data_IF_706697902754
#
_entry.id   IF_706697902754
#
_cell.length_a   1.000
_cell.length_b   1.000
_cell.length_c   1.000
_cell.angle_alpha   90.00
_cell.angle_beta   90.00
_cell.angle_gamma   90.00
#
_symmetry.space_group_name_H-M   'P 1'
#
loop_
_entity.id
_entity.type
_entity.pdbx_description
1 polymer ?
#
# COMPACT_ATOMS: atom_id res chain seq x y z
N UNK A 1 -24.43 29.44 -32.01
CA UNK A 1 -23.22 29.15 -32.29
C UNK A 1 -22.72 30.81 -31.24
N UNK A 2 -22.16 30.65 -29.79
CA UNK A 2 -22.40 31.52 -29.07
C UNK A 2 -23.77 32.47 -28.62
N UNK A 3 -24.52 32.21 -27.97
CA UNK A 3 -25.73 33.13 -27.13
C UNK A 3 -24.99 33.86 -25.66
N UNK A 4 -23.80 32.80 -25.27
CA UNK A 4 -23.78 33.18 -23.54
C UNK A 4 -22.46 32.73 -23.25
N UNK A 5 -21.26 32.21 -24.58
CA UNK A 5 -20.24 31.63 -24.46
C UNK A 5 -18.72 32.51 -24.49
N UNK A 6 -18.10 33.09 -23.66
CA UNK A 6 -16.95 33.77 -23.81
C UNK A 6 -16.01 33.02 -24.48
N UNK A 7 -15.65 34.25 -25.70
CA UNK A 7 -14.61 33.57 -27.06
C UNK A 7 -13.03 34.00 -26.16
N UNK A 8 -11.82 33.17 -26.03
CA UNK A 8 -11.10 33.58 -25.47
C UNK A 8 -9.88 33.66 -27.01
N UNK A 9 -9.11 34.68 -27.72
CA UNK A 9 -8.39 34.92 -28.39
C UNK A 9 -6.94 34.42 -28.04
N UNK A 10 -6.74 33.55 -28.65
CA UNK A 10 -5.09 32.23 -28.99
C UNK A 10 -4.35 32.95 -29.81
N UNK A 11 -2.89 32.88 -29.26
CA UNK A 11 -2.15 32.48 -30.82
C UNK A 11 -1.88 31.47 -31.20
N UNK A 12 -1.52 31.64 -32.20
CA UNK A 12 -1.14 29.55 -33.31
C UNK A 12 -0.32 28.58 -32.22
N UNK A 13 0.65 29.32 -31.21
CA UNK A 13 1.31 28.73 -30.71
C UNK A 13 0.17 27.54 -29.53
N UNK A 14 -0.16 28.55 -28.43
CA UNK A 14 -0.97 28.53 -28.04
C UNK A 14 -2.52 27.56 -28.06
N UNK A 15 -3.03 28.09 -29.26
CA UNK A 15 -3.93 27.21 -29.96
C UNK A 15 -4.12 26.34 -29.93
N UNK A 16 -2.53 25.94 -30.59
CA UNK A 16 -2.65 24.27 -30.78
C UNK A 16 -2.11 23.42 -29.59
N UNK A 17 -1.66 23.93 -28.58
CA UNK A 17 -1.59 23.42 -27.45
C UNK A 17 -2.67 23.04 -26.75
N UNK A 18 -3.89 24.83 -26.73
CA UNK A 18 -4.99 24.08 -26.50
C UNK A 18 -5.82 23.20 -26.95
N UNK A 19 -5.47 22.85 -27.97
CA UNK A 19 -6.45 21.77 -29.01
C UNK A 19 -5.74 20.34 -29.19
N UNK A 20 -4.02 20.27 -28.87
CA UNK A 20 -3.29 19.00 -28.91
C UNK A 20 -3.95 18.29 -27.51
N UNK A 21 -4.65 18.24 -26.63
CA UNK A 21 -5.15 17.61 -25.40
C UNK A 21 -5.58 16.53 -25.86
N UNK A 22 -5.82 15.39 -25.78
CA UNK A 22 -6.43 14.22 -26.22
C UNK A 22 -7.91 14.19 -25.85
N UNK A 23 -8.01 14.96 -24.39
CA UNK A 23 -9.43 15.06 -24.42
C UNK A 23 -9.45 16.55 -23.77
N UNK A 24 -10.29 16.79 -23.96
CA UNK A 24 -10.26 18.28 -23.85
C UNK A 24 -11.49 18.86 -22.78
N UNK A 25 -10.76 19.46 -22.00
CA UNK A 25 -11.66 19.58 -20.39
C UNK A 25 -11.55 21.53 -20.48
N UNK A 26 -10.70 22.51 -21.22
CA UNK A 26 -10.76 23.56 -20.98
C UNK A 26 -11.26 24.37 -22.15
N UNK A 27 -11.58 23.61 -23.49
CA UNK A 27 -11.92 24.55 -24.46
C UNK A 27 -12.77 23.67 -25.20
N UNK A 28 -13.68 23.76 -26.56
CA UNK A 28 -14.94 22.91 -26.89
C UNK A 28 -15.08 23.41 -28.19
N UNK A 29 -14.96 24.31 -28.94
CA UNK A 29 -15.08 25.06 -29.68
C UNK A 29 -14.28 26.00 -30.59
N UNK A 30 -13.51 25.77 -31.59
CA UNK A 30 -12.24 26.26 -31.72
C UNK A 30 -13.03 27.13 -33.41
N UNK A 31 -12.72 28.61 -33.47
CA UNK A 31 -13.05 29.29 -34.97
C UNK A 31 -11.67 29.26 -35.06
N UNK A 32 -10.99 29.31 -36.36
CA UNK A 32 -9.57 29.52 -37.18
C UNK A 32 -9.96 31.27 -38.01
N UNK A 33 -8.84 31.95 -37.45
CA UNK A 33 -8.98 32.73 -38.60
C UNK A 33 -8.31 33.38 -39.84
N UNK A 34 -8.57 33.21 -40.48
CA UNK A 34 -7.47 34.41 -41.77
C UNK A 34 -7.99 35.83 -42.34
N UNK A 35 -7.15 36.32 -42.82
CA UNK A 35 -6.98 37.19 -43.48
C UNK A 35 -7.60 37.03 -44.78
N UNK A 36 -7.57 36.20 -45.59
CA UNK A 36 -8.01 35.59 -47.30
C UNK A 36 -9.02 34.28 -47.18
N UNK A 37 -10.22 34.85 -46.65
CA UNK A 37 -10.91 33.75 -47.09
C UNK A 37 -11.51 34.11 -48.30
N UNK A 38 -11.78 32.47 -49.09
CA UNK A 38 -12.37 32.01 -50.38
C UNK A 38 -14.15 32.84 -50.43
N UNK A 39 -14.77 33.12 -49.09
CA UNK A 39 -15.76 33.55 -48.78
C UNK A 39 -15.93 34.21 -47.45
N UNK A 40 -16.10 35.65 -47.30
CA UNK A 40 -16.04 36.60 -46.52
C UNK A 40 -17.53 36.06 -45.43
N UNK A 41 -18.54 35.72 -45.95
CA UNK A 41 -20.05 35.58 -45.33
C UNK A 41 -20.08 34.52 -44.74
N UNK A 42 -19.00 33.42 -45.33
CA UNK A 42 -19.26 31.93 -44.99
C UNK A 42 -18.26 31.31 -43.64
N UNK A 43 -18.59 30.49 -42.71
CA UNK A 43 -17.90 29.64 -41.98
C UNK A 43 -17.40 28.32 -42.47
N UNK A 44 -16.29 27.81 -43.12
CA UNK A 44 -16.22 26.86 -43.51
C UNK A 44 -15.77 25.47 -42.49
N UNK A 45 -16.44 24.66 -42.24
CA UNK A 45 -16.47 23.53 -41.73
C UNK A 45 -15.01 23.01 -41.67
N UNK A 46 -13.73 22.86 -40.68
CA UNK A 46 -13.07 22.30 -40.62
C UNK A 46 -12.90 20.61 -40.54
N UNK A 47 -13.21 20.58 -39.52
CA UNK A 47 -13.64 18.99 -38.81
C UNK A 47 -14.19 19.09 -37.56
N UNK A 48 -14.05 17.75 -36.87
CA UNK A 48 -14.14 17.57 -35.18
C UNK A 48 -13.26 16.57 -34.64
N UNK A 49 -13.42 16.82 -33.28
CA UNK A 49 -12.39 15.48 -32.87
C UNK A 49 -13.42 14.34 -32.98
N UNK A 50 -13.33 13.51 -33.35
CA UNK A 50 -13.93 12.00 -33.30
C UNK A 50 -13.61 11.52 -31.15
N UNK A 51 -14.19 11.19 -30.55
CA UNK A 51 -13.79 10.43 -29.35
C UNK A 51 -12.89 9.40 -29.82
N UNK A 52 -11.76 9.85 -29.10
CA UNK A 52 -10.54 8.94 -28.93
C UNK A 52 -10.73 7.83 -28.93
N UNK A 53 -10.85 6.77 -29.71
CA UNK A 53 -10.64 5.15 -29.35
C UNK A 53 -9.17 4.69 -29.70
N UNK A 54 -8.76 4.54 -28.85
CA UNK A 54 -7.01 4.58 -28.58
C UNK A 54 -6.42 3.22 -29.63
N UNK A 55 -7.30 2.57 -30.20
CA UNK A 55 -7.56 1.28 -31.41
C UNK A 55 -7.58 1.94 -33.04
N UNK A 56 -7.88 3.06 -33.15
CA UNK A 56 -8.48 3.90 -34.30
C UNK A 56 -8.53 5.29 -34.25
N UNK A 57 -7.20 5.61 -35.02
CA UNK A 57 -7.23 7.54 -35.34
C UNK A 57 -6.50 7.94 -34.40
N UNK A 58 -5.88 9.23 -34.84
CA UNK A 58 -5.03 10.47 -34.36
C UNK A 58 -6.06 11.24 -34.14
N UNK A 59 -7.16 11.95 -33.30
CA UNK A 59 -7.84 13.11 -32.74
C UNK A 59 -6.65 14.21 -33.57
N UNK A 60 -5.94 14.24 -33.80
CA UNK A 60 -5.34 15.58 -34.29
C UNK A 60 -5.84 16.14 -35.59
N UNK A 61 -6.37 15.07 -36.88
CA UNK A 61 -6.26 15.38 -37.60
C UNK A 61 -6.95 16.80 -38.67
N UNK A 62 -7.00 17.38 -37.99
CA UNK A 62 -8.00 18.97 -38.77
C UNK A 62 -6.63 19.88 -38.22
N UNK A 63 -5.57 19.41 -37.46
CA UNK A 63 -4.64 20.24 -37.38
C UNK A 63 -3.21 19.79 -38.41
N UNK A 64 -3.32 18.82 -39.05
CA UNK A 64 -2.15 17.80 -39.60
C UNK A 64 -2.90 18.55 -41.40
N UNK A 65 -1.97 18.53 -41.95
CA UNK A 65 -1.94 18.69 -43.51
C UNK A 65 -3.07 17.30 -44.12
N UNK A 66 -3.39 17.84 -45.19
CA UNK A 66 -4.28 16.77 -45.66
C UNK A 66 -3.37 15.07 -46.44
N UNK A 67 -2.26 15.03 -45.80
CA UNK A 67 -1.87 13.90 -46.66
C UNK A 67 -2.56 12.65 -45.97
N UNK A 68 -2.60 11.54 -47.30
CA UNK A 68 -3.64 10.48 -46.71
C UNK A 68 -3.26 9.43 -46.21
N UNK A 69 -1.63 9.75 -46.53
CA UNK A 69 -0.63 8.13 -46.21
C UNK A 69 -0.24 8.30 -44.40
N UNK A 70 -0.20 9.31 -44.17
CA UNK A 70 0.50 10.24 -42.38
C UNK A 70 -0.94 10.62 -41.20
N UNK A 71 -1.66 10.20 -41.66
CA UNK A 71 -2.70 10.41 -40.60
C UNK A 71 -2.74 9.43 -38.87
N UNK A 72 -1.59 8.38 -39.24
CA UNK A 72 -1.16 7.73 -38.39
C UNK A 72 -0.09 8.04 -37.50
N UNK A 73 0.06 8.98 -38.00
CA UNK A 73 1.76 9.90 -37.70
C UNK A 73 1.96 10.92 -36.96
N UNK A 74 0.57 11.80 -37.10
CA UNK A 74 0.11 12.99 -36.67
C UNK A 74 0.82 13.72 -35.50
N UNK A 75 1.14 13.14 -34.82
CA UNK A 75 1.69 13.02 -33.33
C UNK A 75 3.22 13.55 -33.91
N UNK A 76 4.29 12.74 -34.66
CA UNK A 76 5.11 13.33 -35.48
C UNK A 76 5.06 14.52 -36.05
N UNK A 77 4.11 14.66 -36.65
CA UNK A 77 4.04 15.84 -37.51
C UNK A 77 3.61 17.09 -36.82
N UNK A 78 2.98 16.99 -35.76
CA UNK A 78 2.87 17.77 -34.72
C UNK A 78 4.09 18.50 -34.04
N UNK A 79 5.05 17.76 -33.50
CA UNK A 79 6.16 18.47 -33.28
C UNK A 79 6.94 18.70 -34.83
N UNK A 80 6.94 18.45 -35.96
CA UNK A 80 7.43 19.21 -36.99
C UNK A 80 6.48 20.60 -37.16
N UNK A 81 5.10 20.73 -36.98
CA UNK A 81 4.68 22.02 -37.30
C UNK A 81 4.81 22.96 -35.87
N UNK A 82 5.19 22.69 -34.50
CA UNK A 82 5.60 23.52 -33.82
C UNK A 82 6.55 24.48 -34.43
N UNK A 83 7.93 24.35 -35.39
CA UNK A 83 8.61 25.48 -35.29
C UNK A 83 8.01 26.08 -36.84
N UNK A 84 6.48 25.48 -37.67
CA UNK A 84 6.02 26.62 -38.90
C UNK A 84 5.17 27.24 -37.91
N UNK A 85 4.38 27.01 -36.66
CA UNK A 85 3.23 27.83 -36.19
C UNK A 85 4.15 28.97 -35.70
N UNK A 86 5.62 28.70 -34.82
CA UNK A 86 6.14 29.54 -34.38
C UNK A 86 7.00 30.91 -35.03
N UNK A 87 7.14 30.30 -36.26
CA UNK A 87 7.48 30.60 -37.58
C UNK A 87 6.30 31.60 -38.61
N UNK A 88 5.15 31.21 -38.09
CA UNK A 88 3.75 32.34 -38.51
C UNK A 88 3.29 31.35 -39.98
N UNK A 89 3.70 30.20 -40.44
CA UNK A 89 3.57 29.50 -41.78
C UNK A 89 2.08 28.56 -41.16
N UNK A 90 1.40 28.69 -40.01
CA UNK A 90 0.25 27.76 -40.23
C UNK A 90 -0.84 28.21 -40.54
N UNK A 91 -0.84 26.91 -41.56
CA UNK A 91 -1.92 26.23 -42.45
C UNK A 91 -3.08 25.43 -42.36
N UNK A 92 -4.08 25.38 -42.30
CA UNK A 92 -5.29 24.00 -42.34
C UNK A 92 -6.23 24.98 -43.69
N UNK A 93 -6.13 23.67 -44.35
CA UNK A 93 -7.40 23.52 -46.02
C UNK A 93 -6.74 24.41 -46.30
N UNK A 94 -5.22 24.75 -46.90
CA UNK A 94 -4.71 25.52 -47.66
C UNK A 94 -5.03 27.00 -47.68
N UNK A 95 -5.27 27.21 -46.17
CA UNK A 95 -5.25 28.51 -45.84
C UNK A 95 -4.70 29.01 -44.44
N UNK A 96 -3.68 30.07 -44.51
CA UNK A 96 -2.99 30.88 -43.65
C UNK A 96 -4.13 31.36 -42.35
N UNK A 97 -3.50 30.62 -41.36
CA UNK A 97 -4.07 31.18 -39.71
C UNK A 97 -3.34 32.07 -39.11
N UNK A 98 -4.14 32.86 -38.62
CA UNK A 98 -3.36 34.53 -38.47
C UNK A 98 -3.77 34.32 -36.55
N UNK A 99 -4.74 33.50 -35.98
CA UNK A 99 -4.91 33.62 -34.74
C UNK A 99 -6.82 32.55 -34.94
N UNK A 100 -6.57 31.84 -33.19
CA UNK A 100 -8.10 31.25 -33.08
C UNK A 100 -8.40 32.08 -32.07
N UNK A 101 -9.98 31.89 -31.99
CA UNK A 101 -10.98 31.96 -31.03
C UNK A 101 -11.48 30.76 -30.53
N UNK A 102 -10.76 30.13 -29.27
CA UNK A 102 -11.44 29.55 -28.55
C UNK A 102 -12.32 29.50 -27.79
N UNK A 103 -13.48 28.80 -27.53
CA UNK A 103 -14.71 28.39 -26.35
C UNK A 103 -14.62 27.81 -25.23
N UNK A 104 -13.96 28.48 -24.06
CA UNK A 104 -13.88 28.05 -22.91
C UNK A 104 -15.04 26.95 -22.26
N UNK A 105 -14.20 25.65 -22.30
CA UNK A 105 -15.75 24.37 -21.80
C UNK A 105 -15.57 25.03 -20.31
N UNK A 106 -17.21 25.02 -19.94
CA UNK A 106 -17.55 24.76 -18.36
C UNK A 106 -17.25 23.18 -17.99
N UNK A 107 -16.28 23.34 -16.81
CA UNK A 107 -16.07 22.07 -16.64
C UNK A 107 -16.76 20.97 -15.89
N UNK A 108 -17.65 19.67 -16.50
CA UNK A 108 -18.41 19.53 -15.76
C UNK A 108 -18.07 17.99 -14.85
N UNK A 109 -17.73 18.38 -13.62
CA UNK A 109 -16.89 17.23 -12.93
C UNK A 109 -18.02 16.46 -12.12
N UNK A 110 -18.47 15.18 -12.70
CA UNK A 110 -19.34 14.19 -12.38
C UNK A 110 -18.89 13.36 -11.59
N UNK A 111 -19.40 12.94 -10.45
CA UNK A 111 -18.79 11.88 -9.34
C UNK A 111 -19.17 10.21 -10.38
N UNK A 112 -18.77 9.52 -10.76
CA UNK A 112 -18.54 7.91 -11.50
C UNK A 112 -18.52 7.31 -10.62
N UNK A 113 -19.69 6.47 -9.87
CA UNK A 113 -19.65 4.88 -9.37
C UNK A 113 -20.58 4.32 -9.66
N UNK A 114 -20.11 2.92 -9.03
CA UNK A 114 -20.46 1.70 -9.01
C UNK A 114 -21.34 1.56 -8.07
N UNK A 115 -22.79 1.38 -8.43
CA UNK A 115 -23.68 1.55 -7.16
C UNK A 115 -23.58 -0.21 -6.66
N UNK A 116 -23.61 -0.94 -7.38
CA UNK A 116 -23.27 -2.80 -6.87
C UNK A 116 -21.82 -2.52 -6.04
N UNK A 117 -21.02 -2.04 -6.29
CA UNK A 117 -19.57 -2.40 -5.69
C UNK A 117 -19.87 -1.41 -4.36
N UNK A 118 -20.12 -0.38 -4.25
CA UNK A 118 -20.67 0.16 -2.94
C UNK A 118 -21.11 -0.38 -2.04
N UNK A 119 -22.85 -0.80 -2.65
CA UNK A 119 -23.42 -1.89 -1.77
C UNK A 119 -22.33 -3.31 -1.17
N UNK A 120 -21.41 -4.03 -2.21
CA UNK A 120 -21.07 -4.40 -1.43
C UNK A 120 -19.40 -4.22 -0.55
N UNK A 121 -18.88 -3.14 -0.62
CA UNK A 121 -17.89 -3.02 0.39
C UNK A 121 -18.84 -2.52 1.66
N UNK A 122 -20.19 -1.73 1.74
CA UNK A 122 -21.05 -1.40 2.70
C UNK A 122 -20.97 -2.99 3.93
N UNK A 123 -21.57 -3.92 3.00
CA UNK A 123 -21.86 -5.39 3.49
C UNK A 123 -20.50 -5.63 4.20
N UNK A 124 -19.25 -5.78 3.35
CA UNK A 124 -18.28 -5.96 4.02
C UNK A 124 -17.88 -5.11 5.31
N UNK A 125 -17.50 -4.42 5.57
CA UNK A 125 -17.71 -3.06 6.49
C UNK A 125 -18.71 -3.16 7.76
N UNK A 126 -20.19 -3.09 7.71
CA UNK A 126 -21.06 -3.71 8.18
C UNK A 126 -20.50 -5.11 8.97
N UNK A 127 -20.51 -5.70 8.29
CA UNK A 127 -19.71 -7.26 8.91
C UNK A 127 -18.67 -7.24 9.57
N UNK A 128 -17.39 -6.34 9.53
CA UNK A 128 -16.32 -6.05 10.25
C UNK A 128 -16.97 -5.72 11.43
N UNK A 129 -17.49 -4.48 11.15
CA UNK A 129 -18.26 -3.87 12.21
C UNK A 129 -18.62 -4.70 13.51
N UNK A 130 -19.54 -5.67 13.64
CA UNK A 130 -19.94 -6.80 13.79
C UNK A 130 -19.16 -7.62 14.26
N UNK A 131 -18.17 -8.23 13.57
CA UNK A 131 -17.38 -9.26 14.03
C UNK A 131 -16.43 -8.22 15.24
N UNK A 132 -16.16 -7.21 15.10
CA UNK A 132 -15.16 -6.18 16.30
C UNK A 132 -16.05 -6.17 17.27
N UNK A 133 -17.16 -5.65 17.33
CA UNK A 133 -18.05 -5.36 18.43
C UNK A 133 -18.41 -6.82 19.25
N UNK A 134 -18.75 -7.67 18.70
CA UNK A 134 -18.72 -9.24 18.88
C UNK A 134 -17.75 -10.06 20.00
N UNK A 135 -16.43 -9.13 19.31
CA UNK A 135 -15.09 -10.14 19.84
C UNK A 135 -14.90 -8.84 20.95
N UNK A 136 -15.09 -7.55 21.40
CA UNK A 136 -15.04 -6.76 22.17
C UNK A 136 -15.70 -6.99 23.42
N UNK A 137 -17.21 -7.67 22.86
CA UNK A 137 -18.20 -7.93 23.82
C UNK A 137 -17.78 -8.91 24.46
N UNK A 138 -17.29 -10.17 23.76
CA UNK A 138 -17.11 -11.75 24.04
C UNK A 138 -16.11 -12.18 24.61
N UNK A 139 -14.95 -11.10 24.60
CA UNK A 139 -13.64 -11.47 25.06
C UNK A 139 -13.38 -10.88 26.61
N UNK A 140 -13.47 -11.27 27.60
CA UNK A 140 -13.45 -11.05 28.92
C UNK A 140 -11.50 -11.04 29.40
N UNK A 141 -11.17 -12.10 29.13
CA UNK A 141 -9.52 -11.94 29.26
C UNK A 141 -8.34 -12.03 28.29
N UNK A 142 -8.02 -12.21 26.91
CA UNK A 142 -7.58 -12.03 26.01
C UNK A 142 -6.20 -12.42 26.88
N UNK A 143 -5.68 -13.42 26.01
CA UNK A 143 -4.15 -13.58 25.95
C UNK A 143 -3.87 -12.73 24.65
N UNK A 144 -3.45 -11.70 24.95
CA UNK A 144 -2.63 -10.43 24.10
C UNK A 144 -1.39 -10.35 23.85
N UNK A 145 -0.64 -10.78 24.79
CA UNK A 145 0.63 -10.29 25.41
C UNK A 145 1.61 -11.37 25.58
N UNK A 146 2.87 -11.55 25.41
CA UNK A 146 3.36 -13.03 25.95
C UNK A 146 3.77 -12.76 27.37
N UNK A 147 3.00 -11.51 28.09
CA UNK A 147 3.34 -11.65 29.32
C UNK A 147 1.53 -12.12 30.27
N UNK A 148 0.50 -11.94 29.41
CA UNK A 148 -0.81 -12.80 29.84
C UNK A 148 -0.31 -14.46 29.51
N UNK A 149 0.64 -15.00 28.70
CA UNK A 149 1.03 -16.27 28.35
C UNK A 149 2.00 -16.68 29.44
N UNK A 150 2.93 -16.22 30.00
CA UNK A 150 4.23 -16.27 31.19
C UNK A 150 2.91 -16.13 32.45
N UNK A 151 2.18 -15.54 32.54
CA UNK A 151 1.10 -15.29 33.89
C UNK A 151 0.06 -16.94 33.89
N UNK A 152 -0.83 -17.18 32.42
CA UNK A 152 -1.03 -18.34 32.58
C UNK A 152 -0.45 -19.54 32.93
N UNK A 153 0.86 -19.62 32.64
CA UNK A 153 1.66 -21.20 32.07
C UNK A 153 2.44 -20.69 33.72
N UNK A 154 2.33 -19.90 34.67
CA UNK A 154 2.92 -19.58 35.88
C UNK A 154 1.86 -20.19 36.68
N UNK A 155 0.93 -19.87 37.02
CA UNK A 155 -0.46 -19.92 37.38
C UNK A 155 -0.63 -21.52 37.27
N UNK A 156 -0.64 -22.04 35.84
CA UNK A 156 -0.73 -23.55 35.76
C UNK A 156 -0.15 -23.68 35.09
N UNK A 157 1.21 -24.65 35.43
CA UNK A 157 2.33 -25.45 33.93
C UNK A 157 2.14 -26.40 33.65
N UNK A 158 2.04 -26.12 32.21
CA UNK A 158 1.81 -27.33 30.87
C UNK A 158 2.85 -28.73 31.28
N UNK A 159 2.51 -29.76 31.95
CA UNK A 159 3.20 -30.86 32.31
C UNK A 159 4.13 -31.87 30.91
N UNK A 160 3.48 -31.12 29.50
CA UNK A 160 3.93 -31.83 28.59
C UNK A 160 5.78 -31.38 27.63
N UNK A 161 6.22 -30.18 28.77
CA UNK A 161 7.06 -29.15 28.16
C UNK A 161 8.22 -29.59 29.34
N UNK A 162 7.97 -30.84 30.48
CA UNK A 162 9.05 -31.32 31.51
C UNK A 162 10.10 -31.63 31.01
N UNK A 163 11.60 -31.24 31.32
CA UNK A 163 13.03 -31.43 30.73
C UNK A 163 13.28 -30.46 29.44
N UNK A 164 12.59 -29.73 29.03
CA UNK A 164 12.71 -29.08 27.99
C UNK A 164 13.08 -27.82 28.01
N UNK A 165 13.44 -26.97 28.94
CA UNK A 165 13.59 -25.79 29.43
C UNK A 165 13.88 -24.72 28.21
N UNK A 166 14.92 -25.35 27.49
CA UNK A 166 15.75 -24.37 26.25
C UNK A 166 14.82 -24.46 24.82
N UNK A 167 13.99 -24.81 25.00
CA UNK A 167 13.00 -25.03 23.45
C UNK A 167 13.03 -23.92 22.98
N UNK A 168 13.25 -23.60 21.71
CA UNK A 168 13.74 -22.35 20.86
C UNK A 168 12.27 -22.76 19.45
N UNK A 169 11.38 -21.93 19.12
CA UNK A 169 10.61 -21.83 17.49
C UNK A 169 11.64 -22.06 16.70
N UNK A 170 12.80 -22.31 16.54
CA UNK A 170 14.15 -22.57 15.23
C UNK A 170 13.58 -23.79 14.98
N UNK A 171 13.49 -25.01 16.56
CA UNK A 171 13.92 -25.93 16.34
C UNK A 171 12.59 -27.03 15.52
N UNK A 172 11.28 -25.73 15.73
CA UNK A 172 10.10 -26.44 15.17
C UNK A 172 9.85 -25.64 13.60
N UNK A 173 10.23 -25.01 13.31
CA UNK A 173 10.16 -24.42 12.21
C UNK A 173 10.88 -24.42 10.80
N UNK A 174 10.59 -25.07 9.50
CA UNK A 174 11.30 -24.95 8.43
C UNK A 174 11.69 -23.67 7.63
N UNK A 175 12.53 -23.51 6.92
CA UNK A 175 12.70 -22.37 6.09
C UNK A 175 11.68 -21.74 5.30
N UNK A 176 10.89 -21.02 5.39
CA UNK A 176 9.97 -20.33 4.40
C UNK A 176 11.38 -19.63 3.48
N UNK A 177 10.97 -20.48 2.24
CA UNK A 177 11.98 -20.16 0.28
C UNK A 177 10.55 -19.42 -0.24
N UNK A 178 9.62 -18.93 0.31
CA UNK A 178 8.89 -18.39 -0.53
C UNK A 178 8.76 -17.31 -0.76
N UNK A 179 9.40 -16.28 0.25
CA UNK A 179 9.59 -14.65 0.50
C UNK A 179 10.50 -14.39 -0.22
N UNK A 180 11.69 -15.20 -0.02
CA UNK A 180 12.90 -15.17 -1.16
C UNK A 180 12.82 -15.00 -3.08
N UNK A 181 11.76 -16.06 -3.26
CA UNK A 181 11.49 -16.19 -4.65
C UNK A 181 10.31 -14.69 -4.91
N UNK A 182 9.44 -14.46 -4.16
CA UNK A 182 8.51 -13.07 -4.40
C UNK A 182 9.33 -11.88 -4.78
N UNK A 183 10.58 -12.13 -3.94
CA UNK A 183 11.53 -10.34 -3.85
C UNK A 183 12.42 -10.91 -5.56
N UNK A 184 12.79 -11.93 -5.64
CA UNK A 184 13.63 -11.91 -6.92
C UNK A 184 12.67 -11.63 -8.44
N UNK A 185 11.64 -12.09 -8.24
CA UNK A 185 10.42 -11.54 -9.42
C UNK A 185 10.34 -10.15 -9.48
N UNK A 186 10.26 -9.66 -7.74
CA UNK A 186 9.65 -8.11 -8.14
C UNK A 186 10.87 -7.49 -8.45
N UNK A 187 12.59 -7.83 -8.12
CA UNK A 187 13.48 -7.14 -8.87
C UNK A 187 13.63 -7.42 -10.10
N UNK A 188 13.31 -8.50 -10.64
CA UNK A 188 13.33 -8.62 -12.04
C UNK A 188 12.70 -8.24 -13.31
N UNK A 189 11.67 -7.27 -12.52
CA UNK A 189 10.50 -6.49 -12.92
C UNK A 189 10.71 -4.91 -13.40
N UNK A 190 11.96 -5.05 -12.82
CA UNK A 190 12.38 -3.11 -12.82
C UNK A 190 13.44 -3.31 -14.04
N UNK A 191 13.29 -3.19 -15.29
CA UNK A 191 13.97 -3.16 -16.47
C UNK A 191 13.53 -1.79 -17.32
N UNK A 192 14.27 -0.47 -16.84
CA UNK A 192 14.41 0.49 -17.89
C UNK A 192 13.47 0.94 -19.06
N UNK A 193 12.67 2.09 -18.74
CA UNK A 193 12.42 2.75 -19.72
C UNK A 193 12.93 4.39 -19.65
N UNK A 194 13.66 4.68 -19.93
CA UNK A 194 13.68 6.64 -19.77
C UNK A 194 12.85 7.48 -20.57
N UNK A 195 12.47 8.79 -19.98
CA UNK A 195 11.40 9.73 -20.53
C UNK A 195 10.37 10.15 -20.39
N UNK A 196 10.05 10.13 -18.82
CA UNK A 196 8.85 10.18 -18.45
C UNK A 196 8.64 11.32 -17.49
N UNK A 197 9.58 12.62 -17.42
CA UNK A 197 9.91 12.96 -16.35
C UNK A 197 9.02 14.80 -16.84
N UNK A 198 8.17 14.59 -17.29
CA UNK A 198 7.43 15.84 -17.50
C UNK A 198 5.85 16.04 -17.40
N UNK A 199 5.11 14.98 -16.60
CA UNK A 199 3.98 15.29 -16.04
C UNK A 199 3.89 15.27 -14.55
N UNK A 200 2.80 16.04 -14.24
CA UNK A 200 2.70 16.27 -13.02
C UNK A 200 2.23 15.26 -11.88
N UNK A 201 2.29 15.50 -10.57
CA UNK A 201 1.50 14.17 -9.74
C UNK A 201 0.16 14.44 -10.22
N UNK A 202 -0.44 13.46 -11.35
CA UNK A 202 -1.39 13.06 -11.16
C UNK A 202 -1.85 14.22 -12.31
N UNK A 203 -1.48 14.51 -12.91
CA UNK A 203 -1.48 15.24 -14.87
C UNK A 203 -2.17 14.28 -15.55
N UNK A 204 -3.54 14.42 -15.97
CA UNK A 204 -3.66 13.72 -17.26
C UNK A 204 -2.75 13.43 -18.20
N UNK A 205 -2.12 12.75 -19.10
CA UNK A 205 -1.55 12.57 -20.09
C UNK A 205 -2.12 11.54 -20.40
N UNK A 206 -2.58 11.20 -21.96
CA UNK A 206 -2.94 10.30 -22.64
C UNK A 206 -1.93 8.89 -22.35
N UNK A 207 -0.47 9.56 -22.78
CA UNK A 207 0.72 8.12 -22.91
C UNK A 207 0.86 7.26 -21.44
N UNK A 208 -0.18 8.11 -20.69
CA UNK A 208 -0.41 7.50 -19.44
C UNK A 208 -1.98 6.21 -19.03
N UNK A 209 -2.61 6.58 -20.04
CA UNK A 209 -3.94 5.61 -20.01
C UNK A 209 -3.25 3.88 -20.58
N UNK A 210 -4.05 3.46 -20.15
CA UNK A 210 -3.42 1.67 -20.28
C UNK A 210 -4.94 1.49 -21.60
N UNK A 211 -4.50 1.65 -22.65
CA UNK A 211 -5.51 0.94 -23.89
C UNK A 211 -4.78 -0.23 -25.09
N UNK A 212 -5.50 -0.79 -24.83
CA UNK A 212 -5.14 -2.09 -25.83
C UNK A 212 -6.12 -3.02 -26.50
N UNK A 213 -6.04 -4.04 -27.05
CA UNK A 213 -7.29 -4.24 -27.96
C UNK A 213 -7.74 -5.64 -26.77
N UNK A 214 -7.16 -5.77 -25.56
CA UNK A 214 -7.75 -6.86 -24.98
C UNK A 214 -8.30 -5.97 -23.41
N UNK A 215 -8.24 -4.71 -23.34
CA UNK A 215 -8.30 -4.29 -21.72
C UNK A 215 -9.79 -3.72 -22.20
N UNK A 216 -10.48 -4.27 -20.86
CA UNK A 216 -11.87 -4.21 -20.63
C UNK A 216 -11.90 -2.60 -20.58
N UNK A 217 -13.55 -2.49 -21.46
CA UNK A 217 -14.23 -0.95 -21.57
C UNK A 217 -15.13 -0.92 -20.04
N UNK A 218 -15.64 -1.55 -18.77
CA UNK A 218 -16.32 -1.77 -18.20
C UNK A 218 -15.98 -0.87 -17.17
N UNK A 219 -16.96 -0.12 -16.22
CA UNK A 219 -16.05 0.61 -15.18
C UNK A 219 -15.79 -0.63 -13.77
N UNK A 220 -16.91 -1.95 -13.96
CA UNK A 220 -16.19 -2.60 -12.71
C UNK A 220 -15.06 -3.26 -12.83
N UNK A 221 -14.34 -3.83 -14.23
CA UNK A 221 -13.08 -4.22 -14.43
C UNK A 221 -12.31 -3.77 -14.42
N UNK A 222 -11.94 -2.40 -14.90
CA UNK A 222 -11.38 -1.34 -14.37
C UNK A 222 -11.20 -1.01 -12.94
N UNK A 223 -12.11 -0.83 -12.09
CA UNK A 223 -12.11 -0.37 -10.62
C UNK A 223 -11.38 -1.54 -9.85
N UNK A 224 -11.50 -2.92 -10.52
CA UNK A 224 -11.05 -4.35 -9.76
C UNK A 224 -9.64 -3.82 -10.16
N UNK A 225 -9.41 -3.88 -11.44
CA UNK A 225 -7.67 -3.75 -11.63
C UNK A 225 -7.00 -2.50 -11.25
N UNK A 226 -7.44 -1.75 -10.92
CA UNK A 226 -6.70 -0.17 -10.21
C UNK A 226 -6.78 -0.55 -9.13
N UNK A 227 -7.65 -0.96 -8.35
CA UNK A 227 -7.32 -1.88 -7.07
C UNK A 227 -6.80 -2.86 -6.60
N UNK A 228 -6.37 -3.97 -7.73
CA UNK A 228 -4.99 -5.10 -7.32
C UNK A 228 -4.17 -4.63 -6.54
N UNK A 229 -3.05 -3.55 -7.02
CA UNK A 229 -2.07 -3.38 -6.25
C UNK A 229 -2.23 -3.02 -4.82
N UNK A 230 -3.21 -2.58 -4.17
CA UNK A 230 -3.85 -1.57 -3.03
C UNK A 230 -3.96 -3.22 -2.21
N UNK A 231 -4.39 -4.45 -2.46
CA UNK A 231 -4.58 -5.26 -2.70
C UNK A 231 -3.50 -6.48 -2.13
N UNK A 232 -2.46 -6.63 -3.02
CA UNK A 232 -1.20 -6.83 -2.88
C UNK A 232 -0.61 -6.38 -1.65
N UNK A 233 -0.41 -4.66 -1.87
CA UNK A 233 0.21 -3.96 -0.36
C UNK A 233 -0.56 -4.67 0.52
N UNK A 234 -2.06 -4.34 0.55
CA UNK A 234 -2.62 -4.83 2.44
C UNK A 234 -1.74 -6.33 2.50
N UNK A 235 -1.51 -7.07 1.88
CA UNK A 235 -1.12 -8.89 2.23
C UNK A 235 0.56 -8.46 2.56
N UNK A 236 0.81 -7.44 1.86
CA UNK A 236 2.76 -7.49 2.35
C UNK A 236 2.51 -6.44 3.73
N UNK A 237 1.56 -5.58 4.07
CA UNK A 237 1.27 -4.57 4.87
C UNK A 237 1.07 -5.50 6.25
N UNK A 238 0.16 -6.72 5.99
CA UNK A 238 -0.36 -7.91 7.36
C UNK A 238 1.08 -8.88 7.54
N UNK A 239 1.76 -8.86 6.56
CA UNK A 239 3.47 -9.86 6.70
C UNK A 239 4.29 -8.66 7.38
N UNK A 240 4.65 -7.53 6.99
CA UNK A 240 5.43 -6.94 7.36
C UNK A 240 5.08 -6.61 9.28
N UNK A 241 4.00 -6.06 9.48
CA UNK A 241 3.36 -5.86 10.95
C UNK A 241 3.67 -7.37 11.46
N UNK A 242 3.29 -8.18 11.16
CA UNK A 242 3.73 -9.79 11.57
C UNK A 242 4.51 -9.70 11.80
N UNK A 243 5.80 -9.57 11.33
CA UNK A 243 7.57 -9.56 11.23
C UNK A 243 7.96 -9.10 12.30
N UNK A 244 7.46 -7.60 12.37
CA UNK A 244 8.14 -6.19 13.59
C UNK A 244 7.70 -6.63 14.80
N UNK A 245 5.98 -6.78 14.73
CA UNK A 245 5.98 -7.77 15.79
C UNK A 245 6.57 -8.52 16.62
N UNK A 246 6.99 -9.78 16.28
CA UNK A 246 7.31 -11.06 16.30
C UNK A 246 9.01 -10.32 16.66
N UNK A 247 9.26 -9.54 16.01
CA UNK A 247 10.86 -9.31 16.59
C UNK A 247 10.85 -8.08 17.41
N UNK A 248 9.91 -7.24 17.90
CA UNK A 248 9.64 -7.03 19.06
C UNK A 248 9.32 -7.66 20.25
N UNK A 249 8.50 -8.21 19.94
CA UNK A 249 8.04 -9.72 20.97
C UNK A 249 9.05 -9.84 21.47
N UNK A 250 9.95 -10.52 20.57
CA UNK A 250 11.42 -11.73 20.82
C UNK A 250 12.45 -10.27 21.41
N UNK A 251 12.53 -9.49 21.43
CA UNK A 251 13.12 -8.57 22.02
C UNK A 251 13.01 -7.91 23.09
N UNK A 252 11.69 -7.80 23.77
CA UNK A 252 10.91 -7.84 24.93
C UNK A 252 11.27 -9.40 25.81
N UNK A 253 11.14 -10.64 25.16
CA UNK A 253 11.27 -11.68 25.54
C UNK A 253 12.88 -12.01 26.11
N UNK A 254 13.72 -11.34 25.35
CA UNK A 254 15.29 -11.73 25.67
C UNK A 254 15.71 -10.88 26.74
N UNK A 255 15.18 -9.63 26.48
CA UNK A 255 15.34 -8.61 28.08
C UNK A 255 15.12 -9.56 29.56
N UNK A 256 14.18 -9.83 29.86
CA UNK A 256 13.78 -10.80 30.69
C UNK A 256 14.76 -11.65 31.30
N UNK A 257 16.20 -12.12 30.61
CA UNK A 257 17.43 -12.84 31.20
C UNK A 257 18.43 -11.82 31.59
N UNK A 258 18.37 -10.52 31.24
CA UNK A 258 18.97 -9.25 31.22
C UNK A 258 19.25 -8.71 32.74
N UNK A 259 17.35 -8.55 32.54
CA UNK A 259 16.76 -7.86 33.55
C UNK A 259 15.68 -7.96 33.98
N UNK A 260 15.77 -7.95 35.47
CA UNK A 260 14.23 -8.37 36.17
C UNK A 260 13.10 -7.44 35.80
N UNK A 261 11.90 -7.50 35.61
CA UNK A 261 11.17 -6.48 35.09
C UNK A 261 9.39 -7.59 35.49
N UNK A 262 8.42 -6.86 35.67
CA UNK A 262 7.05 -7.06 35.94
C UNK A 262 6.81 -7.67 34.51
N UNK A 263 5.82 -8.25 34.15
CA UNK A 263 5.06 -8.57 33.11
C UNK A 263 4.11 -7.56 32.51
N UNK A 264 4.40 -7.53 31.25
CA UNK A 264 3.42 -6.99 30.32
C UNK A 264 1.90 -7.69 30.29
N UNK A 265 0.91 -7.05 31.08
CA UNK A 265 -0.47 -7.95 30.77
C UNK A 265 -1.63 -6.98 30.14
N UNK A 266 -2.65 -7.52 29.54
CA UNK A 266 -3.84 -6.98 28.89
C UNK A 266 -4.90 -6.47 29.78
N UNK A 267 -4.94 -7.62 31.26
CA UNK A 267 -5.72 -7.06 32.21
C UNK A 267 -5.68 -5.51 32.65
N UNK A 268 -6.08 -4.95 33.59
CA UNK A 268 -5.54 -4.22 34.96
C UNK A 268 -4.21 -4.73 35.51
N UNK A 269 -3.36 -4.03 35.50
CA UNK A 269 -1.67 -4.18 35.93
C UNK A 269 -1.98 -4.32 37.67
N UNK A 270 -1.72 -5.35 38.54
CA UNK A 270 -1.03 -5.47 39.82
C UNK A 270 0.55 -5.80 39.80
N UNK A 271 0.67 -5.34 40.79
CA UNK A 271 1.64 -4.83 41.55
C UNK A 271 3.23 -4.51 40.81
N UNK A 272 4.13 -5.36 40.42
CA UNK A 272 5.05 -5.46 39.44
C UNK A 272 4.36 -4.96 37.77
N UNK A 273 3.46 -5.45 37.93
CA UNK A 273 3.25 -6.00 36.01
C UNK A 273 3.26 -4.23 36.25
N UNK A 274 3.19 -4.35 34.04
CA UNK A 274 2.69 -3.07 33.51
C UNK A 274 1.57 -3.30 32.55
N UNK A 275 0.96 -2.10 31.87
CA UNK A 275 -0.37 -2.14 31.17
C UNK A 275 0.12 -2.80 29.86
N UNK A 276 -0.33 -3.23 28.85
CA UNK A 276 -0.22 -3.58 27.36
C UNK A 276 -0.11 -2.23 27.03
N UNK A 277 0.54 -2.12 25.66
CA UNK A 277 -0.12 -0.66 24.87
C UNK A 277 -1.59 -0.80 24.07
N UNK A 278 -2.37 -0.03 23.69
CA UNK A 278 -3.29 -0.72 23.22
C UNK A 278 -2.96 -0.85 21.49
N UNK A 279 -2.11 -0.42 21.14
CA UNK A 279 -1.38 -1.55 20.16
C UNK A 279 -0.03 -2.45 20.52
N UNK A 280 -0.69 -3.89 19.99
CA UNK A 280 -0.01 -5.33 20.17
C UNK A 280 1.51 -4.51 19.94
N UNK A 281 2.18 -3.57 19.02
CA UNK A 281 3.53 -2.90 18.78
C UNK A 281 3.66 -1.45 19.08
N UNK A 282 4.88 -1.45 20.31
CA UNK A 282 5.31 -0.40 20.79
C UNK A 282 5.21 1.33 19.66
N UNK A 283 4.81 1.84 20.89
CA UNK A 283 4.12 3.00 19.41
C UNK A 283 5.38 3.70 18.79
N UNK A 284 6.82 3.47 19.15
CA UNK A 284 8.51 4.00 18.76
C UNK A 284 8.50 3.33 17.06
N UNK A 285 7.90 2.10 16.85
CA UNK A 285 7.68 1.36 15.55
C UNK A 285 5.94 1.72 15.30
N UNK A 286 4.82 1.55 15.98
CA UNK A 286 3.88 1.21 15.28
C UNK A 286 3.72 2.94 14.70
N UNK A 287 3.67 4.37 15.31
CA UNK A 287 3.92 5.28 14.23
C UNK A 287 4.36 5.41 13.03
N UNK A 288 6.00 5.31 13.51
CA UNK A 288 6.66 5.77 11.87
C UNK A 288 6.31 3.97 10.85
N UNK A 289 6.09 3.15 11.36
CA UNK A 289 5.22 2.15 10.47
C UNK A 289 3.21 2.44 9.41
N UNK A 290 2.35 3.10 10.71
CA UNK A 290 1.09 3.54 10.49
C UNK A 290 1.44 4.83 9.39
N UNK A 291 2.28 5.79 9.70
CA UNK A 291 2.51 7.03 9.05
C UNK A 291 3.19 6.44 7.40
N UNK A 292 4.19 6.00 7.52
CA UNK A 292 4.48 5.37 6.43
C UNK A 292 3.83 4.69 5.30
N UNK A 293 2.68 3.58 5.98
CA UNK A 293 2.39 2.80 5.30
C UNK A 293 0.88 3.78 4.80
N UNK A 294 0.25 4.88 5.46
CA UNK A 294 -0.42 5.60 4.66
C UNK A 294 -0.18 6.65 3.88
N UNK A 295 1.04 7.03 3.65
CA UNK A 295 1.69 7.74 2.52
C UNK A 295 1.76 6.55 1.18
N UNK A 296 2.38 5.34 1.74
CA UNK A 296 2.29 4.52 0.57
C UNK A 296 1.06 4.25 -0.32
N UNK A 297 0.38 3.49 0.56
CA UNK A 297 -0.93 3.60 0.48
C UNK A 297 -1.71 4.41 -0.65
N UNK A 298 -1.42 5.67 0.12
CA UNK A 298 -2.17 6.97 -0.65
C UNK A 298 -1.26 7.20 -2.26
N UNK A 299 0.25 6.70 -2.07
CA UNK A 299 1.20 6.93 -3.51
C UNK A 299 0.40 5.99 -4.23
N UNK A 300 -0.03 4.44 -3.89
CA UNK A 300 -0.34 3.72 -4.79
C UNK A 300 -1.75 4.12 -5.70
N UNK A 301 -2.82 4.77 -4.59
CA UNK A 301 -3.70 5.10 -5.39
C UNK A 301 -3.68 5.86 -6.40
N UNK A 302 -2.71 7.00 -5.81
CA UNK A 302 -1.96 7.75 -7.65
C UNK A 302 -1.13 7.19 -8.79
N UNK A 303 -0.72 5.82 -8.30
CA UNK A 303 0.18 4.66 -8.85
C UNK A 303 -0.75 4.72 -10.45
N UNK A 304 -1.58 3.91 -10.20
CA UNK A 304 -2.75 3.51 -10.87
C UNK A 304 -4.66 4.30 -10.37
N UNK A 305 -4.95 4.66 -11.50
CA UNK A 305 -6.27 5.28 -10.76
C UNK A 305 -7.16 4.75 -12.72
N UNK A 306 -8.33 5.27 -12.14
CA UNK A 306 -9.74 4.81 -12.79
C UNK A 306 -9.31 6.07 -13.71
N UNK A 307 -10.35 6.42 -15.01
CA UNK A 307 -10.62 7.16 -15.85
C UNK A 307 -11.88 7.07 -16.26
N UNK A 308 -12.78 7.84 -16.70
CA UNK A 308 -13.82 8.04 -16.93
C UNK A 308 -13.74 9.24 -18.00
N UNK A 309 -14.35 8.23 -19.44
CA UNK A 309 -14.01 9.83 -20.53
C UNK A 309 -16.21 9.61 -21.31
N UNK A 310 -16.61 10.71 -21.21
CA UNK A 310 -17.53 11.19 -21.41
C UNK A 310 -17.59 10.86 -23.04
N UNK A 311 -18.51 10.70 -24.29
CA UNK A 311 -18.34 11.06 -25.44
C UNK A 311 -19.97 12.11 -25.86
N UNK A 312 -19.36 12.94 -26.71
CA UNK A 312 -20.46 14.02 -27.61
C UNK A 312 -20.13 13.41 -28.98
N UNK A 313 -21.34 14.00 -29.38
CA UNK A 313 -21.31 13.52 -30.85
C UNK A 313 -21.45 15.05 -31.63
N UNK A 314 -21.31 15.36 -32.55
CA UNK A 314 -21.21 16.61 -33.59
C UNK A 314 -22.33 17.78 -33.47
N UNK A 315 -23.07 17.41 -32.34
CA UNK A 315 -24.17 18.54 -32.00
C UNK A 315 -23.69 18.57 -30.28
N UNK A 316 -22.69 18.40 -29.70
CA UNK A 316 -22.82 18.54 -28.60
C UNK A 316 -23.64 18.23 -27.86
N UNK A 317 -24.08 16.59 -28.46
CA UNK A 317 -24.84 15.68 -27.40
C UNK A 317 -24.25 14.65 -26.93
N UNK A 318 -24.59 14.28 -25.73
CA UNK A 318 -23.40 13.48 -25.30
C UNK A 318 -24.32 11.73 -25.56
N UNK A 319 -23.12 10.87 -25.92
CA UNK A 319 -23.36 9.81 -26.82
C UNK A 319 -22.95 8.59 -25.77
N UNK A 320 -23.88 7.90 -24.48
CA UNK A 320 -23.95 7.21 -23.84
C UNK A 320 -22.94 5.57 -24.43
N UNK A 321 -23.27 5.19 -25.38
CA UNK A 321 -22.95 4.03 -26.07
C UNK A 321 -21.15 4.43 -26.28
N UNK A 322 -20.91 5.28 -26.54
CA UNK A 322 -19.43 5.77 -26.95
C UNK A 322 -18.77 6.12 -25.92
N UNK A 323 -19.05 6.16 -24.50
CA UNK A 323 -18.73 5.83 -22.96
C UNK A 323 -17.12 5.02 -22.81
N UNK A 324 -16.19 5.48 -22.48
CA UNK A 324 -15.31 4.66 -21.87
C UNK A 324 -14.61 4.73 -20.30
N UNK A 325 -14.77 3.57 -19.88
CA UNK A 325 -13.88 3.74 -18.45
C UNK A 325 -12.93 2.34 -19.02
N UNK A 326 -11.38 3.87 -19.16
CA UNK A 326 -10.14 3.05 -18.41
C UNK A 326 -9.00 3.40 -17.42
N UNK A 327 -7.51 2.18 -17.50
CA UNK A 327 -7.23 2.79 -15.92
C UNK A 327 -6.11 4.04 -16.76
N UNK A 328 -5.79 4.84 -15.94
CA UNK A 328 -4.35 5.76 -15.69
C UNK A 328 -3.21 5.29 -15.03
N UNK A 329 -1.78 5.64 -15.15
CA UNK A 329 -0.91 5.56 -14.71
C UNK A 329 -0.23 6.64 -14.15
N UNK A 330 0.35 6.71 -13.27
CA UNK A 330 1.34 7.96 -12.49
C UNK A 330 2.91 7.12 -12.53
N UNK A 331 4.08 7.43 -13.76
CA UNK A 331 5.02 7.17 -13.42
C UNK A 331 6.03 7.59 -11.98
N UNK A 332 5.84 9.06 -12.20
CA UNK A 332 6.14 9.18 -10.89
C UNK A 332 5.60 9.41 -9.49
N UNK A 333 3.88 8.86 -8.84
CA UNK A 333 3.53 7.89 -8.06
C UNK A 333 4.01 6.76 -8.26
N UNK A 334 4.85 6.24 -9.23
CA UNK A 334 5.02 4.41 -9.41
C UNK A 334 6.75 4.36 -8.78
N UNK A 335 7.07 5.25 -9.31
CA UNK A 335 8.26 5.26 -8.48
C UNK A 335 8.71 5.56 -7.33
N UNK A 336 7.96 6.68 -6.68
CA UNK A 336 7.58 7.37 -5.09
C UNK A 336 7.20 6.12 -4.97
N UNK A 337 6.28 5.76 -4.77
CA UNK A 337 5.70 3.73 -4.38
C UNK A 337 7.14 2.96 -4.07
N UNK A 338 7.71 2.87 -4.96
CA UNK A 338 8.60 1.88 -4.88
C UNK A 338 9.88 2.04 -4.44
N UNK A 339 10.28 3.45 -4.46
CA UNK A 339 11.08 3.63 -3.42
C UNK A 339 11.14 3.64 -2.14
N UNK A 340 9.88 4.24 -1.62
CA UNK A 340 9.44 3.97 -0.25
C UNK A 340 9.05 2.63 -0.02
N UNK A 341 8.53 1.91 -0.48
CA UNK A 341 8.31 0.95 -0.59
C UNK A 341 9.85 -0.25 -0.34
N UNK A 342 10.57 0.15 -1.11
CA UNK A 342 12.11 -0.63 -0.68
C UNK A 342 13.01 0.17 0.70
N UNK A 343 12.38 1.28 0.94
CA UNK A 343 13.14 1.96 1.92
C UNK A 343 12.32 0.95 3.30
N UNK A 344 11.37 0.96 3.29
CA UNK A 344 11.17 0.34 4.35
C UNK A 344 10.69 -1.53 4.24
N UNK A 345 11.19 -1.88 3.46
CA UNK A 345 12.09 -3.55 3.20
C UNK A 345 13.09 -3.11 3.95
N UNK A 346 14.27 -2.43 3.31
CA UNK A 346 15.26 -2.23 4.23
C UNK A 346 15.74 -2.20 5.73
N UNK A 347 14.63 -1.09 5.87
CA UNK A 347 14.41 -1.15 7.10
C UNK A 347 14.01 -1.99 7.88
N UNK A 348 13.44 -2.79 7.64
CA UNK A 348 12.93 -4.12 8.25
C UNK A 348 14.13 -4.93 8.39
N UNK A 349 14.62 -5.39 7.28
CA UNK A 349 16.03 -6.51 6.90
C UNK A 349 17.18 -5.66 7.92
N UNK A 350 16.78 -4.40 8.13
CA UNK A 350 18.32 -4.04 8.71
C UNK A 350 18.28 -4.89 10.70
N UNK A 351 16.85 -3.79 10.84
CA UNK A 351 16.23 -4.84 12.64
C UNK A 351 16.48 -5.51 12.87
N UNK A 352 16.90 -6.67 11.55
CA UNK A 352 16.22 -8.01 11.83
C UNK A 352 17.82 -8.51 11.59
N UNK A 353 19.03 -7.45 11.40
CA UNK A 353 20.34 -8.11 12.06
C UNK A 353 20.57 -7.37 12.98
N UNK A 354 19.79 -7.00 14.14
CA UNK A 354 19.79 -6.45 15.21
C UNK A 354 20.42 -8.00 16.52
N UNK A 355 21.47 -7.86 16.72
CA UNK A 355 21.28 -9.39 17.49
C UNK A 355 20.68 -9.01 18.95
N UNK A 356 20.45 -9.92 19.72
CA UNK A 356 19.81 -10.41 20.80
C UNK A 356 21.09 -10.21 22.27
N UNK A 357 20.58 -9.46 23.10
CA UNK A 357 22.01 -9.42 23.99
C UNK A 357 21.94 -10.88 25.03
N UNK A 358 21.55 -11.82 24.67
CA UNK A 358 21.09 -12.27 26.15
C UNK A 358 21.18 -14.39 25.56
N UNK A 359 21.65 -15.10 25.94
CA UNK A 359 21.11 -16.36 26.03
C UNK A 359 19.82 -17.37 26.05
N UNK A 360 18.74 -16.12 26.33
CA UNK A 360 17.90 -17.66 26.21
C UNK A 360 16.98 -17.44 25.51
N UNK A 361 16.78 -18.76 25.28
CA UNK A 361 15.61 -19.35 23.58
C UNK A 361 14.78 -18.14 23.34
N UNK A 362 14.41 -18.26 21.61
CA UNK A 362 13.66 -17.19 21.48
C UNK A 362 12.53 -18.17 21.15
N UNK A 363 11.33 -17.83 21.94
CA UNK A 363 10.18 -18.94 21.99
C UNK A 363 9.17 -17.81 20.58
N UNK A 364 9.61 -16.98 20.65
CA UNK A 364 8.45 -16.35 19.65
C UNK A 364 7.22 -16.17 19.99
N UNK A 365 5.95 -16.25 18.93
CA UNK A 365 4.39 -16.62 19.51
C UNK A 365 4.22 -18.59 20.18
N UNK A 366 5.58 -19.49 20.31
CA UNK A 366 5.27 -20.74 20.49
C UNK A 366 4.70 -20.87 21.80
N UNK A 367 3.58 -21.34 21.65
CA UNK A 367 2.98 -21.38 23.04
C UNK A 367 4.04 -22.79 24.06
N UNK A 368 4.23 -23.88 23.10
CA UNK A 368 5.56 -25.14 23.99
C UNK A 368 6.53 -23.87 24.41
N UNK A 369 7.66 -22.94 23.71
CA UNK A 369 8.44 -22.65 23.88
C UNK A 369 8.64 -21.65 25.35
N UNK A 370 7.37 -20.71 25.17
CA UNK A 370 6.75 -20.16 26.85
C UNK A 370 6.64 -20.98 27.48
N UNK A 371 5.59 -21.99 27.80
CA UNK A 371 5.67 -22.91 29.03
C UNK A 371 6.47 -23.80 29.15
N UNK A 372 7.69 -23.97 28.01
CA UNK A 372 8.68 -24.65 28.93
C UNK A 372 9.77 -23.83 29.41
N UNK A 373 9.60 -22.62 29.73
CA UNK A 373 10.29 -21.26 29.97
C UNK A 373 9.57 -20.75 31.44
N UNK A 374 8.72 -21.39 31.95
CA UNK A 374 7.89 -21.67 32.86
C UNK A 374 7.68 -22.50 33.59
N UNK A 375 7.79 -23.35 33.22
CA UNK A 375 7.76 -24.65 34.07
C UNK A 375 8.97 -24.47 34.86
N UNK A 376 8.12 -25.07 36.08
CA UNK A 376 9.00 -24.70 37.39
C UNK A 376 10.42 -26.17 37.71
N UNK A 377 10.83 -26.25 38.82
CA UNK A 377 12.24 -27.64 38.32
C UNK A 377 11.24 -28.94 38.29
N UNK A 378 11.50 -29.59 37.45
CA UNK A 378 10.80 -30.82 37.22
C UNK A 378 10.99 -31.87 38.63
N UNK A 379 12.32 -31.89 39.20
CA UNK A 379 12.43 -32.44 40.89
C UNK A 379 11.59 -32.25 42.19
N UNK A 380 11.36 -30.64 41.97
CA UNK A 380 11.10 -30.86 42.93
C UNK A 380 9.33 -29.92 42.81
N UNK A 381 8.71 -30.10 41.62
CA UNK A 381 7.52 -30.23 41.07
C UNK A 381 6.10 -30.92 41.74
N UNK A 382 5.54 -30.63 42.93
CA UNK A 382 4.36 -31.17 43.35
C UNK A 382 3.44 -30.76 43.06
N UNK A 383 1.95 -31.29 41.85
CA UNK A 383 1.14 -30.77 41.89
C UNK A 383 0.07 -30.00 43.03
N UNK A 384 -0.15 -31.12 44.01
CA UNK A 384 -0.55 -30.99 44.87
C UNK A 384 -0.34 -29.37 46.06
N UNK A 385 0.74 -29.52 46.49
CA UNK A 385 1.00 -28.33 46.88
C UNK A 385 1.32 -26.94 46.28
N UNK A 386 1.62 -26.85 44.93
CA UNK A 386 1.24 -25.47 44.16
C UNK A 386 -0.16 -25.07 44.56
N UNK A 387 -1.44 -26.00 44.08
CA UNK A 387 -2.39 -25.07 43.98
C UNK A 387 -3.29 -24.52 45.28
N UNK A 388 -2.52 -23.80 46.00
CA UNK A 388 -2.63 -23.46 47.11
C UNK A 388 -1.83 -22.31 48.10
N UNK A 389 -0.52 -22.23 47.28
CA UNK A 389 0.62 -21.62 48.38
C UNK A 389 1.17 -20.59 47.61
N UNK A 390 1.26 -20.32 46.19
CA UNK A 390 2.30 -19.25 45.60
C UNK A 390 1.39 -17.84 45.61
N UNK A 391 1.70 -17.00 46.25
CA UNK A 391 1.23 -15.18 46.06
C UNK A 391 1.61 -15.19 44.48
N UNK A 392 0.85 -14.57 43.57
CA UNK A 392 1.13 -14.52 42.37
C UNK A 392 2.14 -14.53 41.61
N UNK A 393 2.86 -14.97 41.32
CA UNK A 393 4.22 -14.86 40.90
C UNK A 393 4.32 -14.23 39.68
N UNK A 394 3.38 -14.07 38.46
CA UNK A 394 3.32 -13.21 37.80
C UNK A 394 3.07 -12.08 38.07
N UNK A 395 2.98 -12.04 39.44
CA UNK A 395 2.34 -10.16 39.52
C UNK A 395 4.14 -9.57 40.13
N UNK A 396 4.76 -10.47 40.34
CA UNK A 396 6.64 -9.85 40.70
C UNK A 396 7.20 -9.61 39.58
N UNK A 397 8.20 -8.97 39.60
CA UNK A 397 9.08 -8.41 39.30
C UNK A 397 10.41 -9.91 39.03
N UNK A 398 10.16 -10.16 37.76
CA UNK A 398 10.56 -11.83 37.33
C UNK A 398 11.84 -11.40 36.22
N UNK A 399 12.71 -12.22 35.99
CA UNK A 399 14.23 -13.15 35.38
C UNK A 399 13.73 -14.25 35.45
N UNK A 400 14.36 -14.50 34.47
CA UNK A 400 14.73 -16.00 33.00
C UNK A 400 15.93 -16.18 33.64
N UNK A 401 16.42 -17.40 33.86
CA UNK A 401 17.90 -18.23 34.31
C UNK A 401 17.91 -19.29 35.20
N UNK A 402 18.85 -19.59 35.39
CA UNK A 402 19.47 -20.83 35.98
C UNK A 402 18.74 -20.48 37.45
N UNK A 403 17.27 -21.59 37.77
CA UNK A 403 17.20 -21.29 39.27
C UNK A 403 17.97 -22.78 39.69
N UNK A 404 18.83 -22.00 40.76
CA UNK A 404 19.69 -23.17 41.77
C UNK A 404 19.13 -23.57 43.05
N UNK A 405 18.86 -24.89 43.60
CA UNK A 405 18.15 -25.48 44.47
C UNK A 405 19.81 -26.48 45.27
N UNK A 406 20.45 -27.44 44.69
CA UNK A 406 21.49 -28.11 45.08
C UNK A 406 22.55 -27.98 44.64
N UNK A 407 23.75 -28.22 45.38
CA UNK A 407 25.16 -28.15 44.46
C UNK A 407 25.22 -29.47 43.43
N UNK A 408 24.25 -30.62 43.65
CA UNK A 408 24.44 -31.51 42.98
C UNK A 408 23.58 -31.99 42.03
N UNK A 409 22.59 -31.36 41.78
CA UNK A 409 21.49 -31.13 40.95
C UNK A 409 21.54 -30.41 39.51
N UNK A 410 21.34 -31.35 38.41
CA UNK A 410 21.31 -30.51 37.29
C UNK A 410 20.38 -29.32 36.93
N UNK A 411 21.19 -28.35 36.87
CA UNK A 411 20.81 -26.86 36.55
C UNK A 411 19.26 -26.82 35.71
N UNK A 412 17.96 -25.93 36.17
CA UNK A 412 16.79 -25.64 35.66
C UNK A 412 17.06 -24.03 35.40
N UNK A 413 16.25 -23.76 34.19
CA UNK A 413 16.00 -22.94 33.26
C UNK A 413 14.44 -22.31 34.03
N UNK A 414 14.40 -21.43 34.33
CA UNK A 414 12.85 -20.50 34.48
C UNK A 414 12.73 -19.65 34.43
N UNK A 415 11.34 -19.00 34.70
CA UNK A 415 11.31 -17.42 35.59
C UNK A 415 11.42 -17.21 36.96
N UNK A 416 12.04 -16.66 37.45
CA UNK A 416 11.56 -16.65 39.55
C UNK A 416 11.49 -15.30 39.29
N UNK A 417 10.80 -14.84 40.53
CA UNK A 417 10.76 -13.70 41.43
C UNK A 417 12.23 -14.05 42.61
N UNK A 418 13.13 -14.94 42.60
CA UNK A 418 14.66 -15.07 43.18
C UNK A 418 15.40 -14.69 41.98
N UNK A 419 16.47 -14.75 43.00
CA UNK A 419 18.20 -14.57 42.08
C UNK A 419 18.26 -15.38 41.04
N UNK A 420 18.24 -15.42 39.91
CA UNK A 420 19.05 -16.32 38.76
C UNK A 420 20.30 -15.72 37.94
N UNK A 421 20.86 -16.57 37.78
CA UNK A 421 22.64 -16.73 36.86
C UNK A 421 22.32 -16.75 35.07
N UNK A 422 22.60 -16.66 34.72
CA UNK A 422 22.74 -16.73 33.12
C UNK A 422 22.82 -18.31 32.93
N UNK A 423 22.60 -19.14 32.10
CA UNK A 423 23.39 -20.66 32.32
C UNK A 423 24.39 -20.41 30.95
N UNK A 424 25.23 -21.57 31.53
CA UNK A 424 26.87 -21.41 30.69
C UNK A 424 26.59 -21.82 29.33
N UNK A 425 27.58 -21.55 28.52
CA UNK A 425 27.65 -22.74 27.09
C UNK A 425 28.51 -24.29 27.12
N UNK A 426 27.64 -25.03 26.97
CA UNK A 426 28.18 -26.19 27.33
C UNK A 426 27.76 -26.91 28.55
N UNK A 427 26.68 -26.34 29.37
CA UNK A 427 26.00 -27.10 30.28
C UNK A 427 24.97 -27.92 29.84
N UNK A 428 24.17 -28.68 30.65
CA UNK A 428 23.28 -29.42 30.74
C UNK A 428 21.93 -28.87 31.42
N UNK A 429 20.65 -28.20 31.00
CA UNK A 429 19.65 -27.76 31.80
C UNK A 429 18.52 -28.94 31.26
N UNK A 430 17.63 -28.95 32.50
CA UNK A 430 16.90 -30.18 32.34
C UNK A 430 15.28 -29.12 33.03
#
# INVERSE_FOLDING_TARGET
MSQNGALEKLDNAACIDAYTKTYQNSYVNVLLVTDTPHNKSEYKYVGYQEVYRPVTGSPFTWICPNDYEEATKCQSKLLSTKPEVVAGNWEVLAQPIKYCLAEVAQPHCKLQYSLPLTVVVMVFILVKVITICYVAVTIHTPILTVGDAIASFLEKPDTTVRGKCLLSMKDLTGPSTFCAFLLYIGMSSVSNKTGIWTAGLQALDFRTLISTNFWPTSLIANTLIANLPQLVYSLIYFAYNGILTAMTMSAEWSQYATQRKGLRVSAAPNAAQRSKYFLSLPYRYAIPLMTTSGILHWLISQSFFLVGIEAYDQNLQRDPASDISVCGYSPIAIVCSISLGTAMISCLVGLGFKPFKSAMPVAGSCSLAIAAACFPDPGTYDPEKQAGSTPDIACLALKWGVVLLDESSVGHCAFSSKDVTMPVNGEVYH
#
